data_IF_043348861778
#
_entry.id   IF_043348861778
#
_cell.length_a   1.000
_cell.length_b   1.000
_cell.length_c   1.000
_cell.angle_alpha   90.00
_cell.angle_beta   90.00
_cell.angle_gamma   90.00
#
_symmetry.space_group_name_H-M   'P 1'
#
loop_
_entity.id
_entity.type
_entity.pdbx_description
1 polymer ?
#
# COMPACT_ATOMS: atom_id res chain seq x y z
N UNK A 1 4.14 18.92 -0.62
CA UNK A 1 3.03 18.09 -0.58
C UNK A 1 3.43 17.34 1.62
N UNK A 2 2.29 17.02 2.09
CA UNK A 2 2.67 16.55 3.57
C UNK A 2 1.58 15.24 3.43
N UNK A 3 2.07 14.67 3.48
CA UNK A 3 1.44 12.97 3.47
C UNK A 3 1.50 11.94 4.86
N UNK A 4 0.21 11.47 5.12
CA UNK A 4 0.40 11.53 6.56
C UNK A 4 1.14 10.27 6.74
N UNK A 5 1.46 9.25 5.95
CA UNK A 5 3.09 8.69 6.24
C UNK A 5 3.90 8.04 5.11
N UNK A 6 5.46 7.84 5.76
CA UNK A 6 6.07 7.64 4.88
C UNK A 6 6.05 7.04 3.15
N UNK A 7 5.18 5.73 3.50
CA UNK A 7 4.67 5.17 2.24
C UNK A 7 4.27 6.02 1.23
N UNK A 8 3.60 6.79 1.69
CA UNK A 8 2.47 7.85 0.85
C UNK A 8 3.47 8.51 0.17
N UNK A 9 4.74 9.28 0.79
CA UNK A 9 5.95 9.97 0.02
C UNK A 9 6.62 9.61 -0.53
N UNK A 10 6.93 8.18 -0.69
CA UNK A 10 7.09 7.72 -1.35
C UNK A 10 6.99 7.47 -2.71
N UNK A 11 5.87 6.87 -2.21
CA UNK A 11 4.85 6.51 -3.73
C UNK A 11 4.86 8.01 -4.32
N UNK A 12 4.16 8.60 -3.56
CA UNK A 12 4.40 10.45 -4.26
C UNK A 12 5.23 10.78 -4.89
N UNK A 13 6.73 10.63 -4.11
CA UNK A 13 7.70 10.81 -4.93
C UNK A 13 8.36 10.40 -6.16
N UNK A 14 7.96 9.11 -6.07
CA UNK A 14 8.16 8.59 -7.71
C UNK A 14 7.71 8.50 -8.88
N UNK A 15 6.05 8.87 -8.59
CA UNK A 15 4.74 9.55 -9.17
C UNK A 15 4.94 10.70 -10.10
N UNK A 16 5.55 11.29 -8.84
CA UNK A 16 5.32 13.26 -9.34
C UNK A 16 7.18 13.60 -9.84
N UNK A 17 8.10 12.75 -9.55
CA UNK A 17 9.32 12.58 -10.33
C UNK A 17 9.35 12.15 -12.03
N UNK A 18 8.34 11.44 -11.77
CA UNK A 18 8.13 10.70 -13.29
C UNK A 18 7.44 11.70 -13.95
N UNK A 19 6.00 12.82 -13.84
CA UNK A 19 5.38 13.30 -13.93
C UNK A 19 5.87 14.93 -14.41
N UNK A 20 6.66 15.27 -13.25
CA UNK A 20 7.15 16.84 -13.45
C UNK A 20 8.78 16.66 -13.34
N UNK A 21 9.84 15.80 -13.54
CA UNK A 21 10.42 15.98 -14.26
C UNK A 21 10.72 16.17 -15.74
N UNK A 22 10.02 15.52 -16.57
CA UNK A 22 10.20 16.34 -17.73
C UNK A 22 10.06 17.75 -18.56
N UNK A 23 9.02 18.25 -17.32
CA UNK A 23 8.82 19.49 -17.38
C UNK A 23 9.80 20.63 -16.85
N UNK A 24 10.88 20.33 -15.99
CA UNK A 24 12.16 20.58 -15.28
C UNK A 24 11.63 21.18 -13.85
N UNK A 25 11.13 20.48 -13.04
CA UNK A 25 10.52 20.36 -11.99
C UNK A 25 11.47 19.16 -11.05
N UNK A 26 12.27 20.04 -9.73
CA UNK A 26 12.96 18.94 -9.23
C UNK A 26 11.52 18.27 -7.94
N UNK A 27 11.45 17.14 -7.76
CA UNK A 27 10.64 16.57 -6.74
C UNK A 27 12.07 16.29 -5.76
N UNK A 28 11.55 16.22 -4.04
CA UNK A 28 12.85 15.89 -2.86
C UNK A 28 11.84 15.12 -2.27
N UNK A 29 11.96 13.78 -1.63
CA UNK A 29 11.26 13.43 -0.72
C UNK A 29 12.32 14.02 1.03
N UNK A 30 11.63 14.26 1.77
CA UNK A 30 12.20 14.20 2.99
C UNK A 30 10.97 13.60 4.26
N UNK A 31 11.90 12.48 4.84
CA UNK A 31 11.29 11.99 5.72
C UNK A 31 12.21 11.67 6.90
N UNK A 32 11.60 10.64 7.85
CA UNK A 32 12.54 10.56 9.26
C UNK A 32 14.06 10.06 8.68
N UNK A 33 14.05 9.09 7.41
CA UNK A 33 14.84 8.36 6.94
C UNK A 33 16.01 9.83 6.20
N UNK A 34 15.74 10.56 5.81
CA UNK A 34 16.63 11.19 5.49
C UNK A 34 18.27 11.98 6.21
N UNK A 35 18.88 12.33 5.53
CA UNK A 35 20.01 12.58 5.90
C UNK A 35 20.48 13.65 5.89
N UNK A 36 21.11 14.65 7.12
CA UNK A 36 21.74 16.20 7.09
C UNK A 36 21.93 16.70 5.73
N UNK A 37 22.51 16.18 4.83
CA UNK A 37 22.98 16.65 3.82
C UNK A 37 22.13 16.35 2.66
N UNK A 38 20.97 15.99 3.17
CA UNK A 38 19.46 16.14 2.06
C UNK A 38 18.95 17.73 2.12
N UNK A 39 19.02 18.40 3.16
CA UNK A 39 18.80 19.99 3.43
C UNK A 39 19.36 20.96 2.92
N UNK A 40 20.92 20.61 2.68
CA UNK A 40 21.34 21.54 1.46
C UNK A 40 20.82 21.97 0.24
N UNK A 41 19.91 20.32 -0.54
CA UNK A 41 19.43 20.19 -1.91
C UNK A 41 17.77 20.85 -1.92
N UNK A 42 17.80 20.99 -0.92
CA UNK A 42 16.11 21.49 -0.74
C UNK A 42 16.33 22.71 -1.15
N UNK A 43 16.93 24.09 -1.42
CA UNK A 43 17.19 25.26 -2.02
C UNK A 43 16.78 25.41 -3.47
N UNK A 44 17.10 23.60 -4.13
CA UNK A 44 16.79 23.82 -5.68
C UNK A 44 15.73 22.76 -5.64
N UNK A 45 15.11 22.22 -5.23
CA UNK A 45 13.51 21.06 -5.05
C UNK A 45 12.63 22.54 -5.38
N UNK A 46 11.89 22.11 -6.18
CA UNK A 46 10.46 23.14 -6.79
C UNK A 46 9.39 22.18 -5.67
N UNK A 47 9.40 21.33 -5.76
CA UNK A 47 8.37 20.11 -5.29
C UNK A 47 9.15 19.32 -3.62
N UNK A 48 8.59 19.58 -2.83
CA UNK A 48 9.03 18.78 -1.46
C UNK A 48 7.64 17.77 -1.15
N UNK A 49 8.36 16.84 -0.75
CA UNK A 49 7.27 16.13 -0.30
C UNK A 49 7.27 15.09 1.09
N UNK A 50 6.80 15.46 2.28
CA UNK A 50 7.31 15.24 3.62
C UNK A 50 6.31 14.57 4.67
N UNK A 51 6.52 14.10 5.55
CA UNK A 51 5.71 13.80 6.52
C UNK A 51 5.60 15.15 7.29
N UNK A 52 4.32 14.74 8.24
CA UNK A 52 4.01 15.90 9.27
C UNK A 52 5.17 15.77 10.24
N UNK A 53 5.64 15.52 10.99
CA UNK A 53 6.38 15.02 11.78
C UNK A 53 7.91 15.79 11.13
N UNK A 54 8.65 15.32 10.00
CA UNK A 54 9.44 15.79 9.30
C UNK A 54 9.47 17.41 9.31
N UNK A 55 8.52 17.78 8.48
CA UNK A 55 7.78 19.31 8.15
C UNK A 55 7.65 20.03 9.60
N UNK A 56 7.34 20.11 10.81
CA UNK A 56 7.58 20.42 11.90
C UNK A 56 9.20 20.63 12.23
N UNK A 57 9.62 19.26 12.21
CA UNK A 57 11.32 19.51 12.75
C UNK A 57 11.68 20.36 11.81
N UNK A 58 11.81 20.52 10.50
CA UNK A 58 12.10 21.50 9.80
C UNK A 58 11.80 23.24 9.92
N UNK A 59 10.57 23.34 10.09
CA UNK A 59 10.18 24.70 10.34
C UNK A 59 10.51 25.20 11.97
N UNK A 60 10.71 24.27 13.05
CA UNK A 60 10.62 24.41 14.48
C UNK A 60 11.35 26.04 14.82
N UNK A 61 12.45 25.99 13.75
CA UNK A 61 13.10 27.30 13.50
C UNK A 61 12.88 28.21 12.37
N UNK A 62 11.57 28.67 11.72
CA UNK A 62 11.19 29.18 10.83
C UNK A 62 11.90 30.66 10.75
N UNK A 63 12.59 31.17 12.25
CA UNK A 63 13.24 32.14 12.07
C UNK A 63 14.30 32.11 11.28
N UNK A 64 15.04 31.67 11.47
CA UNK A 64 16.14 30.90 11.18
C UNK A 64 16.62 30.23 9.70
N UNK A 65 15.38 29.55 9.25
CA UNK A 65 15.19 29.02 7.85
C UNK A 65 14.40 30.04 7.00
N UNK A 66 14.58 30.46 5.98
CA UNK A 66 14.14 30.61 4.86
C UNK A 66 13.19 29.78 4.01
N UNK A 67 13.18 28.62 4.14
CA UNK A 67 12.37 27.68 3.07
C UNK A 67 10.81 27.88 3.68
N UNK A 68 10.22 28.50 4.82
CA UNK A 68 8.88 28.33 4.83
C UNK A 68 8.37 29.67 4.23
N UNK A 69 9.36 30.71 4.09
CA UNK A 69 8.77 31.71 3.64
C UNK A 69 9.10 31.85 1.85
N UNK A 70 9.72 30.81 0.93
CA UNK A 70 9.57 30.21 -0.39
C UNK A 70 8.18 29.43 -0.72
N UNK A 71 7.76 28.63 0.39
CA UNK A 71 6.65 27.92 0.07
C UNK A 71 5.56 28.98 -0.53
N UNK A 72 5.02 28.79 -1.93
CA UNK A 72 3.77 29.34 -2.44
C UNK A 72 2.72 28.80 -2.17
N UNK A 73 2.79 27.12 -1.86
CA UNK A 73 1.49 26.46 -2.04
C UNK A 73 1.74 25.06 -1.28
N UNK A 74 0.76 24.90 -0.12
CA UNK A 74 1.06 23.87 0.58
C UNK A 74 0.35 23.05 0.67
N UNK A 75 0.52 22.01 0.16
CA UNK A 75 -0.42 20.45 -0.37
C UNK A 75 -0.24 19.52 1.11
N UNK A 76 -1.62 19.26 1.53
CA UNK A 76 -1.98 18.44 2.76
C UNK A 76 -3.09 17.51 2.26
N UNK A 77 -2.50 15.79 2.29
CA UNK A 77 -3.67 15.08 1.86
C UNK A 77 -4.70 14.85 2.93
N UNK A 78 -5.38 14.41 3.09
CA UNK A 78 -6.72 14.09 3.89
C UNK A 78 -6.93 14.87 5.25
N UNK A 79 -7.10 16.35 4.96
CA UNK A 79 -7.23 17.16 6.36
C UNK A 79 -8.53 17.49 6.31
N UNK A 80 -9.24 17.38 5.22
CA UNK A 80 -11.17 18.25 5.43
C UNK A 80 -11.46 18.06 7.02
N UNK A 81 -11.67 16.82 7.77
CA UNK A 81 -12.21 16.40 8.82
C UNK A 81 -11.62 17.35 10.08
N UNK A 82 -10.66 17.94 9.78
CA UNK A 82 -9.62 18.96 10.76
C UNK A 82 -9.76 20.48 10.79
N UNK A 83 -10.20 20.93 9.54
CA UNK A 83 -10.12 22.40 9.68
C UNK A 83 -11.40 23.00 9.04
N UNK A 84 -12.23 21.94 8.98
CA UNK A 84 -14.13 22.64 9.88
C UNK A 84 -14.00 23.10 10.92
N UNK A 85 -13.84 24.78 11.20
CA UNK A 85 -14.28 25.36 12.20
C UNK A 85 -15.43 25.85 11.97
N UNK A 86 -15.92 25.70 12.83
CA UNK A 86 -17.80 26.32 12.65
C UNK A 86 -18.10 28.15 12.07
N UNK A 87 -17.00 28.97 12.25
CA UNK A 87 -17.12 29.73 11.66
C UNK A 87 -16.73 30.32 10.72
N UNK A 88 -15.90 29.58 9.42
CA UNK A 88 -15.25 29.65 8.68
C UNK A 88 -15.12 28.68 7.77
N UNK A 89 -16.07 27.81 7.52
CA UNK A 89 -15.59 26.47 6.62
C UNK A 89 -15.06 26.38 5.42
N UNK A 90 -13.48 25.35 5.39
CA UNK A 90 -12.71 25.57 4.53
C UNK A 90 -13.72 24.76 3.25
N UNK A 91 -13.11 25.45 2.22
CA UNK A 91 -14.34 24.79 0.75
C UNK A 91 -14.03 23.61 0.78
N UNK A 92 -14.84 23.06 1.03
CA UNK A 92 -15.05 21.51 1.36
C UNK A 92 -15.89 20.60 0.05
N UNK A 93 -14.77 19.89 -0.73
CA UNK A 93 -15.49 19.09 -1.83
C UNK A 93 -15.57 17.69 -1.82
N UNK A 94 -16.46 17.29 -0.32
CA UNK A 94 -17.16 16.01 -0.36
C UNK A 94 -17.38 15.03 -1.42
N UNK A 95 -16.54 14.53 -2.24
CA UNK A 95 -16.56 13.68 -3.02
C UNK A 95 -17.14 12.46 -2.28
N UNK A 96 -18.70 12.20 -2.68
CA UNK A 96 -19.75 11.50 -1.76
C UNK A 96 -18.73 10.05 -2.74
N UNK A 97 -18.93 8.40 -1.77
CA UNK A 97 -18.51 6.90 -2.43
C UNK A 97 -19.36 6.49 -3.82
N UNK A 98 -20.71 7.46 -4.16
CA UNK A 98 -21.55 7.38 -5.33
C UNK A 98 -20.72 7.94 -6.58
N UNK A 99 -19.99 8.67 -6.30
CA UNK A 99 -18.72 9.85 -7.20
C UNK A 99 -17.62 9.02 -7.97
N UNK A 100 -17.70 7.61 -7.12
CA UNK A 100 -16.23 6.61 -7.29
C UNK A 100 -16.22 6.60 -8.93
N UNK A 101 -15.24 6.92 -9.92
CA UNK A 101 -14.56 6.50 -11.20
C UNK A 101 -15.24 4.73 -11.29
N UNK A 102 -15.08 4.04 -10.45
CA UNK A 102 -15.26 2.55 -10.23
C UNK A 102 -15.99 2.08 -9.08
N UNK A 103 -16.95 1.89 -8.99
CA UNK A 103 -18.34 1.48 -7.61
C UNK A 103 -17.87 0.22 -7.25
N UNK A 104 -17.52 0.28 -6.00
CA UNK A 104 -17.42 -0.56 -4.98
C UNK A 104 -18.79 -1.39 -4.43
N UNK A 105 -19.08 -2.61 -4.51
CA UNK A 105 -19.70 -3.87 -4.01
C UNK A 105 -19.36 -4.09 -2.37
N UNK A 106 -19.44 -3.23 -1.55
CA UNK A 106 -19.24 -4.03 -0.32
C UNK A 106 -20.42 -5.32 0.07
N UNK A 107 -19.44 -5.94 0.66
CA UNK A 107 -20.12 -7.45 1.05
C UNK A 107 -19.75 -8.08 2.42
N UNK A 108 -20.92 -8.12 3.62
CA UNK A 108 -20.24 -8.45 4.94
C UNK A 108 -20.78 -9.58 5.27
N UNK A 109 -19.99 -10.47 5.50
CA UNK A 109 -20.28 -11.67 5.86
C UNK A 109 -19.86 -12.13 7.67
N UNK A 110 -21.02 -12.39 7.95
CA UNK A 110 -20.86 -12.46 9.70
C UNK A 110 -20.49 -14.41 9.82
N UNK A 111 -19.72 -15.08 10.43
CA UNK A 111 -19.37 -15.96 10.94
C UNK A 111 -19.62 -16.37 12.04
N UNK A 112 -20.17 -17.63 12.95
CA UNK A 112 -19.96 -17.92 14.21
C UNK A 112 -18.87 -18.07 14.99
N UNK A 113 -18.84 -17.27 16.19
CA UNK A 113 -17.93 -17.58 17.01
C UNK A 113 -18.25 -18.08 18.13
N UNK A 114 -17.95 -18.61 18.74
CA UNK A 114 -18.69 -19.65 19.90
C UNK A 114 -17.79 -18.73 20.75
N UNK A 115 -18.32 -18.79 22.16
CA UNK A 115 -18.14 -18.46 23.52
C UNK A 115 -17.13 -18.62 24.03
N UNK A 116 -16.34 -19.88 23.69
CA UNK A 116 -15.17 -20.44 24.48
C UNK A 116 -14.00 -20.48 23.40
N UNK A 117 -14.44 -19.27 22.03
CA UNK A 117 -13.33 -19.51 21.11
C UNK A 117 -12.36 -18.05 21.52
N UNK A 118 -11.43 -18.02 21.64
CA UNK A 118 -9.79 -17.15 21.57
C UNK A 118 -10.54 -16.01 20.41
N UNK A 119 -10.30 -14.83 20.60
CA UNK A 119 -9.85 -14.17 18.53
C UNK A 119 -8.69 -14.91 17.64
N UNK A 120 -7.83 -15.17 18.31
CA UNK A 120 -6.87 -15.55 17.87
C UNK A 120 -7.18 -17.12 16.73
N UNK A 121 -7.69 -18.21 17.65
CA UNK A 121 -8.40 -18.67 17.26
C UNK A 121 -9.68 -19.38 15.91
N UNK A 122 -10.14 -18.15 16.43
CA UNK A 122 -11.22 -17.56 15.43
C UNK A 122 -11.06 -17.07 14.12
N UNK A 123 -10.13 -16.04 14.39
CA UNK A 123 -9.30 -15.31 13.33
C UNK A 123 -8.73 -17.07 12.17
N UNK A 124 -8.13 -17.55 12.76
CA UNK A 124 -7.31 -18.94 12.03
C UNK A 124 -8.89 -20.04 11.38
N UNK A 125 -9.70 -19.55 12.30
CA UNK A 125 -10.95 -20.76 11.60
C UNK A 125 -11.15 -20.15 10.00
N UNK A 126 -11.23 -18.47 10.04
CA UNK A 126 -11.78 -17.54 8.83
C UNK A 126 -11.14 -17.97 7.91
N UNK A 127 -9.36 -18.51 7.84
CA UNK A 127 -8.58 -19.09 6.85
C UNK A 127 -8.64 -20.38 5.83
N UNK A 128 -9.94 -21.25 6.42
CA UNK A 128 -10.72 -22.20 6.12
C UNK A 128 -11.93 -21.52 5.07
N UNK A 129 -12.34 -20.50 4.96
CA UNK A 129 -13.26 -20.05 4.29
C UNK A 129 -13.09 -18.71 3.56
N UNK A 130 -11.47 -18.39 3.30
CA UNK A 130 -11.36 -17.51 2.10
C UNK A 130 -11.51 -18.55 1.28
N UNK A 131 -11.44 -19.29 0.54
CA UNK A 131 -11.00 -20.81 -0.56
C UNK A 131 -13.11 -20.05 -1.28
N UNK A 132 -13.86 -20.20 -0.39
CA UNK A 132 -15.20 -20.34 -0.49
C UNK A 132 -15.79 -18.64 -0.73
N UNK A 133 -15.06 -18.10 -0.68
CA UNK A 133 -15.27 -16.53 0.15
C UNK A 133 -14.74 -16.08 -1.80
N UNK A 134 -13.60 -16.33 -1.60
CA UNK A 134 -13.02 -16.02 -3.11
C UNK A 134 -14.21 -16.65 -4.47
N UNK A 135 -14.12 -17.59 -4.41
CA UNK A 135 -14.98 -18.58 -5.80
C UNK A 135 -16.48 -17.90 -5.21
N UNK A 136 -16.92 -17.77 -4.39
CA UNK A 136 -18.15 -16.66 -4.58
C UNK A 136 -18.54 -15.20 -5.41
N UNK A 137 -16.80 -14.25 -4.79
CA UNK A 137 -17.37 -12.78 -5.20
C UNK A 137 -16.00 -12.35 -6.14
N UNK A 138 -14.99 -13.32 -6.73
CA UNK A 138 -14.24 -12.83 -7.21
C UNK A 138 -13.97 -12.76 -8.91
N UNK A 139 -15.05 -13.90 -9.45
CA UNK A 139 -15.36 -13.82 -10.89
C UNK A 139 -13.97 -14.26 -11.72
N UNK A 140 -13.05 -15.03 -11.16
CA UNK A 140 -11.51 -14.88 -11.93
C UNK A 140 -10.90 -13.69 -11.76
N UNK A 141 -10.95 -12.75 -11.16
CA UNK A 141 -10.25 -11.55 -10.86
C UNK A 141 -9.41 -11.91 -9.89
N UNK A 142 -8.16 -10.72 -9.93
CA UNK A 142 -7.09 -10.94 -8.79
C UNK A 142 -7.87 -10.26 -7.33
N UNK A 143 -7.55 -11.07 -6.29
CA UNK A 143 -8.04 -11.02 -4.84
C UNK A 143 -6.73 -10.38 -4.71
N UNK A 144 -7.05 -9.18 -3.31
CA UNK A 144 -5.79 -9.13 -2.29
C UNK A 144 -6.96 -9.21 -0.76
N UNK A 145 -6.23 -9.90 -0.33
CA UNK A 145 -6.84 -10.42 1.18
C UNK A 145 -5.80 -10.01 2.22
N UNK A 146 -6.22 -9.43 2.95
CA UNK A 146 -5.83 -8.36 4.51
C UNK A 146 -6.39 -9.24 5.47
N UNK A 147 -4.60 -9.68 6.19
CA UNK A 147 -4.18 -9.88 7.50
C UNK A 147 -4.08 -8.86 8.55
N UNK A 148 -4.23 -9.64 9.72
CA UNK A 148 -4.14 -8.63 11.20
C UNK A 148 -2.36 -8.47 11.34
N UNK A 149 -1.89 -9.65 10.65
CA UNK A 149 -0.33 -10.05 11.06
C UNK A 149 0.11 -10.46 10.36
N UNK A 150 1.80 -10.54 10.22
CA UNK A 150 2.87 -10.72 9.62
C UNK A 150 2.30 -12.46 9.50
N UNK A 151 2.80 -12.96 10.74
CA UNK A 151 1.88 -14.45 10.36
C UNK A 151 0.95 -15.00 10.24
N UNK A 152 -0.12 -13.87 9.81
CA UNK A 152 -1.06 -14.41 9.70
C UNK A 152 -1.31 -14.27 8.19
N UNK A 153 -0.91 -13.58 7.74
CA UNK A 153 -0.97 -13.35 6.18
C UNK A 153 0.05 -14.76 5.03
N UNK A 154 0.97 -15.37 6.03
CA UNK A 154 1.75 -16.34 5.50
C UNK A 154 1.09 -17.69 5.94
N UNK A 155 0.48 -17.51 7.13
CA UNK A 155 -0.54 -18.87 7.19
C UNK A 155 -1.94 -18.76 6.64
N UNK A 156 -2.35 -17.94 6.48
CA UNK A 156 -3.70 -18.15 5.93
C UNK A 156 -3.19 -18.45 3.95
N UNK A 157 -2.32 -17.65 3.32
CA UNK A 157 -1.75 -17.93 2.16
C UNK A 157 -1.52 -19.85 2.10
N UNK A 158 -0.27 -19.98 3.13
CA UNK A 158 -0.13 -21.54 3.17
C UNK A 158 -1.50 -22.05 3.36
N UNK A 159 -2.94 -22.39 4.04
CA UNK A 159 -3.74 -22.80 4.18
C UNK A 159 -4.67 -22.63 2.77
N UNK A 160 -4.64 -21.70 2.10
CA UNK A 160 -5.71 -21.20 0.99
C UNK A 160 -4.84 -22.35 -0.09
N UNK A 161 -3.35 -22.31 -0.23
CA UNK A 161 -2.77 -23.40 -0.91
C UNK A 161 -2.94 -24.71 -1.23
N UNK A 162 -3.79 -25.01 -0.49
CA UNK A 162 -4.42 -26.64 -0.07
C UNK A 162 -5.64 -27.01 -0.10
N UNK A 163 -6.27 -25.77 -0.09
CA UNK A 163 -7.27 -25.69 -0.38
C UNK A 163 -7.90 -25.22 -1.94
N UNK A 164 -7.74 -24.56 -2.03
CA UNK A 164 -7.85 -23.98 -3.68
C UNK A 164 -6.90 -23.85 -4.31
N UNK A 165 -7.45 -24.42 -5.83
CA UNK A 165 -6.05 -24.45 -7.25
C UNK A 165 -6.73 -23.36 -8.23
N UNK A 166 -5.97 -22.45 -8.60
CA UNK A 166 -6.22 -21.48 -9.40
C UNK A 166 -5.59 -22.11 -10.68
N UNK A 167 -6.99 -21.52 -11.38
CA UNK A 167 -6.54 -21.81 -13.22
C UNK A 167 -5.25 -20.73 -13.26
N UNK A 168 -4.30 -21.55 -13.58
CA UNK A 168 -3.14 -20.31 -14.58
C UNK A 168 -3.11 -21.16 -15.99
N UNK A 169 -2.67 -20.21 -16.99
CA UNK A 169 -2.38 -20.77 -18.05
C UNK A 169 -0.72 -20.68 -18.41
N UNK A 170 -0.16 -21.54 -19.26
CA UNK A 170 0.56 -22.19 -19.05
C UNK A 170 1.98 -20.63 -19.59
N UNK A 171 1.40 -19.89 -20.38
CA UNK A 171 2.30 -18.63 -20.37
C UNK A 171 2.26 -17.76 -18.82
N UNK A 172 1.43 -17.96 -17.95
CA UNK A 172 1.10 -16.96 -16.63
C UNK A 172 1.92 -18.43 -15.60
N UNK A 173 2.08 -19.77 -15.50
CA UNK A 173 3.10 -20.59 -15.49
C UNK A 173 4.13 -19.96 -15.57
N UNK A 174 4.73 -19.99 -16.72
CA UNK A 174 5.99 -19.85 -17.03
C UNK A 174 6.69 -17.99 -16.70
N UNK A 175 5.87 -17.51 -16.55
CA UNK A 175 6.32 -15.99 -15.82
C UNK A 175 6.15 -16.15 -14.57
N UNK A 176 5.49 -16.94 -13.81
CA UNK A 176 5.76 -16.87 -12.19
C UNK A 176 6.76 -17.75 -11.73
N UNK A 177 7.01 -18.79 -12.89
CA UNK A 177 8.19 -19.60 -12.43
C UNK A 177 9.61 -18.81 -12.72
N UNK A 178 9.49 -18.04 -13.37
CA UNK A 178 10.82 -17.10 -13.34
C UNK A 178 10.71 -16.18 -12.69
N UNK A 179 10.02 -15.31 -11.88
CA UNK A 179 9.70 -14.80 -10.74
C UNK A 179 10.10 -15.64 -9.38
N UNK A 180 9.71 -16.83 -9.42
CA UNK A 180 10.15 -17.25 -8.46
C UNK A 180 11.32 -18.05 -8.44
N UNK A 181 12.40 -18.62 -9.63
CA UNK A 181 13.94 -18.12 -9.30
C UNK A 181 14.51 -17.24 -8.97
N UNK A 182 13.91 -15.85 -8.93
CA UNK A 182 14.33 -14.57 -8.68
C UNK A 182 14.03 -14.49 -6.96
N UNK A 183 13.00 -15.16 -6.39
CA UNK A 183 13.12 -14.76 -5.11
C UNK A 183 14.15 -15.42 -4.12
N UNK A 184 14.26 -14.83 -2.61
CA UNK A 184 14.75 -15.47 -1.98
C UNK A 184 14.21 -16.20 -0.80
N UNK A 185 12.89 -15.47 -0.48
CA UNK A 185 11.81 -16.52 0.23
C UNK A 185 11.64 -18.06 -0.64
N UNK A 186 12.10 -18.98 0.01
CA UNK A 186 11.24 -20.37 -0.18
C UNK A 186 9.83 -20.85 -0.05
N UNK A 187 9.12 -20.50 0.95
CA UNK A 187 8.21 -20.28 0.99
C UNK A 187 7.43 -19.90 0.06
N UNK A 188 7.41 -18.45 -0.48
CA UNK A 188 7.07 -17.34 -1.19
C UNK A 188 7.77 -18.13 -3.09
N UNK A 189 8.20 -18.67 -2.92
CA UNK A 189 8.65 -19.54 -3.85
C UNK A 189 7.43 -20.63 -4.52
N UNK A 190 7.04 -21.60 -3.23
CA UNK A 190 6.56 -22.75 -3.59
C UNK A 190 5.28 -22.17 -3.83
N UNK A 191 4.66 -21.07 -2.98
CA UNK A 191 2.99 -20.51 -3.22
C UNK A 191 2.92 -19.99 -4.38
N UNK A 192 3.96 -19.07 -4.54
CA UNK A 192 3.72 -18.72 -6.22
C UNK A 192 3.54 -19.80 -7.08
N UNK A 193 4.09 -21.09 -7.45
CA UNK A 193 3.74 -22.25 -8.34
C UNK A 193 1.85 -22.43 -8.24
N UNK A 194 1.44 -22.17 -7.18
CA UNK A 194 0.10 -22.08 -7.05
C UNK A 194 -0.81 -20.85 -7.62
N UNK A 195 -0.11 -19.96 -7.53
CA UNK A 195 -0.51 -18.50 -8.01
C UNK A 195 -1.20 -17.83 -6.78
N UNK A 196 -0.10 -18.06 -5.70
CA UNK A 196 -0.15 -17.42 -4.55
C UNK A 196 0.89 -16.85 -4.02
N UNK A 197 0.81 -15.90 -2.79
CA UNK A 197 2.05 -15.15 -2.75
C UNK A 197 1.57 -14.36 -1.39
N UNK A 198 2.27 -14.05 -0.29
CA UNK A 198 1.99 -13.07 0.84
C UNK A 198 3.45 -11.75 0.09
N UNK A 199 2.69 -10.53 0.72
CA UNK A 199 3.39 -9.29 1.24
C UNK A 199 3.67 -8.79 2.49
N UNK A 200 4.41 -8.72 3.00
CA UNK A 200 4.71 -7.79 4.82
C UNK A 200 5.85 -7.00 4.40
N UNK A 201 5.80 -6.11 5.58
CA UNK A 201 6.70 -5.33 5.75
C UNK A 201 7.74 -5.78 5.98
N UNK A 202 8.25 -7.16 6.56
CA UNK A 202 9.04 -7.83 7.11
C UNK A 202 10.04 -8.54 6.11
N UNK A 203 9.20 -8.29 4.66
CA UNK A 203 10.22 -8.88 3.73
C UNK A 203 11.15 -8.23 2.82
N UNK A 204 11.62 -8.93 2.13
CA UNK A 204 13.20 -8.71 1.41
C UNK A 204 12.40 -7.99 0.54
N UNK A 205 12.73 -6.25 0.04
CA UNK A 205 12.41 -5.31 -0.89
C UNK A 205 12.25 -5.91 -2.00
N UNK A 206 13.57 -6.69 -2.50
CA UNK A 206 13.75 -7.57 -3.95
C UNK A 206 12.55 -8.22 -4.16
N UNK A 207 11.76 -8.88 -3.27
CA UNK A 207 11.21 -9.97 -3.38
C UNK A 207 9.41 -9.21 -3.29
N UNK A 208 9.21 -8.21 -2.43
CA UNK A 208 7.88 -7.26 -2.30
C UNK A 208 7.86 -6.63 -3.67
N UNK A 209 8.86 -5.90 -4.55
CA UNK A 209 8.97 -6.11 -5.97
C UNK A 209 8.16 -6.73 -7.31
N UNK A 210 9.38 -7.86 -7.12
CA UNK A 210 8.71 -8.74 -7.83
C UNK A 210 7.05 -9.30 -7.15
N UNK A 211 6.84 -9.59 -6.29
CA UNK A 211 5.65 -9.76 -6.04
C UNK A 211 4.35 -9.17 -6.08
N UNK A 212 4.34 -7.65 -5.94
CA UNK A 212 3.82 -6.99 -6.46
C UNK A 212 3.60 -6.60 -8.25
N UNK A 213 5.07 -6.60 -8.62
CA UNK A 213 4.83 -6.89 -9.92
C UNK A 213 4.31 -7.70 -11.12
N UNK A 214 4.24 -9.27 -10.41
CA UNK A 214 3.40 -10.06 -10.90
C UNK A 214 2.04 -10.05 -10.80
N UNK A 215 1.13 -9.25 -9.69
CA UNK A 215 -0.26 -9.21 -8.88
C UNK A 215 -0.14 -8.29 -10.13
N UNK A 216 0.06 -6.96 -10.39
CA UNK A 216 -0.50 -5.43 -10.99
C UNK A 216 -0.14 -6.50 -12.55
N UNK A 217 0.46 -7.14 -13.16
CA UNK A 217 0.99 -7.84 -14.23
C UNK A 217 -0.68 -8.82 -14.36
N UNK A 218 -0.97 -8.66 -13.65
CA UNK A 218 -2.10 -10.03 -13.62
C UNK A 218 -2.22 -11.08 -13.60
N UNK A 219 -0.60 -11.90 -13.48
CA UNK A 219 -0.28 -13.08 -13.19
C UNK A 219 -0.47 -13.87 -11.98
N UNK A 220 -0.49 -13.26 -10.87
CA UNK A 220 -0.62 -13.75 -9.50
C UNK A 220 -2.33 -13.40 -9.12
N UNK A 221 -2.56 -14.59 -8.97
CA UNK A 221 -4.85 -14.58 -8.75
C UNK A 221 -5.05 -14.39 -7.06
N UNK A 222 -4.11 -14.82 -6.35
CA UNK A 222 -4.42 -13.97 -5.29
C UNK A 222 -3.17 -13.62 -4.42
N UNK A 223 -3.20 -12.17 -3.89
CA UNK A 223 -2.18 -11.67 -2.94
C UNK A 223 -2.83 -11.51 -1.51
N UNK A 224 -1.81 -12.01 -0.68
CA UNK A 224 -2.26 -12.07 1.18
C UNK A 224 -1.24 -10.88 1.72
#
# INVERSE_FOLDING_TARGET
MVAPIKALCSQRFDDWKEKFGPIGLSCKELTGDTVVDDLFEIHHAHIIITTPEKWDSMTRRWKDNSIVQLVRLFLIDEIAEWLSDGKMPAVCLKVDEDQRPVKLRKIVLGFPCSDSQTEFKFDLTLNYKIASVIQAYSDQKPVLVFCATRKGVQQAASVLSKDAKFLLSVEQKQRLQKSANSLKDSKLRDLLMYGLAYHHAGMEVSDRKIIEGAFTAGDLPVLF
#
